data_IF_437515857440
#
_entry.id   IF_437515857440
#
_cell.length_a   1.000
_cell.length_b   1.000
_cell.length_c   1.000
_cell.angle_alpha   90.00
_cell.angle_beta   90.00
_cell.angle_gamma   90.00
#
_symmetry.space_group_name_H-M   'P 1'
#
loop_
_entity.id
_entity.type
_entity.pdbx_description
1 polymer ?
#
# COMPACT_ATOMS: atom_id res chain seq x y z
N UNK A 1 25.07 -28.80 -10.22
CA UNK A 1 24.04 -28.76 -10.24
C UNK A 1 23.38 -27.43 -9.91
N UNK A 2 23.70 -26.21 -10.08
CA UNK A 2 22.56 -25.15 -9.44
C UNK A 2 21.21 -25.40 -10.38
N UNK A 3 20.50 -25.66 -8.74
CA UNK A 3 19.14 -25.31 -8.82
C UNK A 3 18.94 -23.59 -8.43
N UNK A 4 18.35 -23.30 -9.99
CA UNK A 4 17.95 -21.61 -9.66
C UNK A 4 17.19 -21.21 -8.54
N UNK A 5 17.62 -20.54 -7.74
CA UNK A 5 17.21 -19.70 -6.74
C UNK A 5 17.18 -18.14 -7.81
N UNK A 6 15.90 -18.54 -8.55
CA UNK A 6 14.84 -17.13 -9.14
C UNK A 6 14.64 -17.21 -8.42
N UNK A 7 13.82 -15.90 -7.14
CA UNK A 7 12.89 -15.54 -6.66
C UNK A 7 12.79 -14.42 -5.61
N UNK A 8 14.11 -14.09 -5.25
CA UNK A 8 14.06 -13.40 -3.39
C UNK A 8 15.07 -11.79 -4.31
N UNK A 9 16.30 -12.34 -4.80
CA UNK A 9 17.27 -11.45 -5.12
C UNK A 9 16.52 -10.53 -6.52
N UNK A 10 15.82 -10.61 -7.19
CA UNK A 10 15.49 -10.29 -8.68
C UNK A 10 14.02 -8.98 -7.83
N UNK A 11 13.79 -9.18 -6.66
CA UNK A 11 12.90 -8.40 -6.61
C UNK A 11 13.33 -6.94 -5.99
N UNK A 12 12.66 -5.67 -6.60
CA UNK A 12 12.96 -4.73 -6.00
C UNK A 12 11.98 -4.12 -4.68
N UNK A 13 12.47 -4.22 -3.98
CA UNK A 13 11.90 -3.72 -2.72
C UNK A 13 11.07 -2.86 -2.26
N UNK A 14 10.76 -1.53 -3.35
CA UNK A 14 9.63 -0.69 -3.16
C UNK A 14 8.80 -1.47 -4.41
N UNK A 15 8.84 -2.54 -4.94
CA UNK A 15 7.44 -2.76 -5.81
C UNK A 15 6.41 -4.28 -4.98
N UNK A 16 7.80 -4.96 -4.23
CA UNK A 16 7.03 -5.62 -3.56
C UNK A 16 6.08 -5.47 -2.44
N UNK A 17 5.00 -6.45 -2.69
CA UNK A 17 4.18 -6.60 -1.57
C UNK A 17 4.34 -6.82 -0.07
N UNK A 18 3.32 -6.71 1.01
CA UNK A 18 3.22 -6.54 2.36
C UNK A 18 3.99 -8.27 2.84
N UNK A 19 2.88 -9.05 2.04
CA UNK A 19 3.28 -10.61 2.26
C UNK A 19 4.16 -10.86 1.69
N UNK A 20 5.50 -10.53 0.99
CA UNK A 20 6.38 -10.98 0.55
C UNK A 20 7.28 -10.18 1.49
N UNK A 21 7.39 -8.59 2.06
CA UNK A 21 8.46 -8.54 2.76
C UNK A 21 7.89 -9.06 4.03
N UNK A 22 7.08 -9.31 4.74
CA UNK A 22 6.92 -9.82 6.30
C UNK A 22 7.08 -11.23 6.16
N UNK A 23 7.04 -12.24 5.00
CA UNK A 23 7.37 -13.40 5.38
C UNK A 23 8.14 -13.95 3.79
N UNK A 24 9.68 -14.60 3.95
CA UNK A 24 9.94 -14.62 3.43
C UNK A 24 10.01 -16.40 2.07
N UNK A 25 8.93 -16.93 2.83
CA UNK A 25 8.48 -18.03 1.92
C UNK A 25 6.72 -17.92 1.38
N UNK A 26 6.82 -16.71 1.06
CA UNK A 26 5.29 -16.28 1.06
C UNK A 26 4.78 -16.77 -0.58
N UNK A 27 6.16 -16.90 -1.47
CA UNK A 27 6.17 -18.03 -3.03
C UNK A 27 5.48 -19.28 -2.67
N UNK A 28 5.56 -19.82 -1.50
CA UNK A 28 5.01 -21.50 -1.09
C UNK A 28 3.83 -21.50 -0.55
N UNK A 29 3.16 -20.11 -0.85
CA UNK A 29 1.61 -19.51 -0.32
C UNK A 29 0.57 -20.27 -1.11
N UNK A 30 -0.77 -19.47 -1.46
CA UNK A 30 -1.95 -19.81 -2.20
C UNK A 30 -1.10 -19.64 -3.94
N UNK A 31 -1.82 -20.39 -4.78
CA UNK A 31 -1.97 -19.74 -5.60
C UNK A 31 -2.38 -18.25 -6.15
N UNK A 32 -3.12 -18.23 -5.63
CA UNK A 32 -3.87 -16.62 -5.17
C UNK A 32 -3.08 -15.70 -5.21
N UNK A 33 -2.25 -15.25 -3.94
CA UNK A 33 -1.29 -15.02 -3.11
C UNK A 33 0.02 -14.67 -4.24
N UNK A 34 0.11 -15.94 -5.29
CA UNK A 34 1.47 -15.55 -6.28
C UNK A 34 0.47 -14.63 -7.31
N UNK A 35 -0.68 -14.84 -7.51
CA UNK A 35 -1.31 -14.32 -8.82
C UNK A 35 -1.33 -12.70 -8.74
N UNK A 36 -1.58 -12.22 -7.57
CA UNK A 36 -2.23 -10.59 -6.77
C UNK A 36 -0.81 -10.45 -6.65
N UNK A 37 0.68 -11.09 -6.42
CA UNK A 37 1.62 -10.13 -6.26
C UNK A 37 1.95 -8.94 -7.11
N UNK A 38 1.89 -9.22 -8.82
CA UNK A 38 2.15 -7.72 -9.79
C UNK A 38 1.21 -7.16 -9.72
N UNK A 39 -0.44 -7.29 -9.63
CA UNK A 39 -1.29 -6.73 -8.83
C UNK A 39 -0.90 -5.42 -7.84
N UNK A 40 -0.37 -5.89 -7.07
CA UNK A 40 0.35 -5.10 -5.62
C UNK A 40 1.21 -4.04 -6.39
N UNK A 41 2.39 -4.50 -7.41
CA UNK A 41 3.17 -3.83 -7.92
C UNK A 41 2.99 -2.58 -8.89
N UNK A 42 1.46 -3.12 -9.63
CA UNK A 42 0.65 -2.56 -10.54
C UNK A 42 -0.05 -1.10 -9.40
N UNK A 43 -0.13 -1.69 -8.62
CA UNK A 43 -1.20 -0.39 -7.52
C UNK A 43 -0.11 0.72 -7.24
N UNK A 44 1.61 0.13 -6.86
CA UNK A 44 2.67 0.97 -6.79
C UNK A 44 2.92 1.84 -7.72
N UNK A 45 2.97 1.81 -9.43
CA UNK A 45 3.33 1.89 -10.00
C UNK A 45 1.83 3.36 -10.46
N UNK A 46 1.02 2.80 -10.19
CA UNK A 46 -0.19 3.97 -9.96
C UNK A 46 -0.19 4.79 -9.45
N UNK A 47 0.10 4.50 -8.42
CA UNK A 47 0.49 5.92 -7.29
C UNK A 47 1.51 6.89 -7.99
N UNK A 48 2.29 6.01 -7.90
CA UNK A 48 3.14 7.39 -8.96
C UNK A 48 3.37 8.06 -9.57
N UNK A 49 2.41 7.17 -10.78
CA UNK A 49 1.68 8.19 -12.09
C UNK A 49 0.77 9.45 -11.13
N UNK A 50 -0.03 8.91 -10.42
CA UNK A 50 -0.81 9.90 -9.33
C UNK A 50 -0.33 10.80 -8.80
N UNK A 51 0.74 10.61 -8.44
CA UNK A 51 1.65 11.53 -7.31
C UNK A 51 2.58 12.03 -8.22
N UNK A 52 3.06 11.82 -9.47
CA UNK A 52 3.39 12.51 -10.39
C UNK A 52 5.65 12.18 -9.49
N UNK A 53 5.87 11.39 -8.50
CA UNK A 53 6.92 10.37 -7.74
C UNK A 53 6.87 9.21 -7.33
N UNK A 54 8.38 8.75 -7.77
CA UNK A 54 8.81 6.98 -7.22
C UNK A 54 8.13 7.28 -5.89
N UNK A 55 8.55 8.17 -5.05
CA UNK A 55 8.45 7.89 -3.78
C UNK A 55 7.31 7.82 -3.36
N UNK A 56 6.20 7.19 -3.53
CA UNK A 56 4.90 6.95 -2.88
C UNK A 56 4.89 6.79 -1.63
N UNK A 57 5.74 5.64 -0.87
CA UNK A 57 6.06 4.95 0.84
C UNK A 57 7.01 5.56 1.45
N UNK A 58 7.10 7.22 0.88
CA UNK A 58 7.90 8.45 1.61
C UNK A 58 7.20 8.83 3.35
N UNK A 59 7.90 8.62 4.46
CA UNK A 59 7.46 9.24 5.69
C UNK A 59 8.10 10.63 5.50
N UNK A 60 6.98 11.53 6.14
CA UNK A 60 7.74 13.59 6.05
C UNK A 60 9.11 13.11 7.23
N UNK A 61 9.97 13.79 7.09
CA UNK A 61 11.35 14.02 8.23
C UNK A 61 10.76 13.97 9.08
N UNK A 62 10.12 14.80 9.70
CA UNK A 62 9.62 14.95 11.31
C UNK A 62 8.93 13.19 11.93
N UNK A 63 8.32 12.44 10.90
CA UNK A 63 7.91 11.24 11.03
C UNK A 63 9.22 10.33 11.60
N UNK A 64 9.89 10.73 10.10
CA UNK A 64 10.81 9.93 10.21
C UNK A 64 12.14 10.11 11.72
N UNK A 65 12.15 11.23 11.88
CA UNK A 65 13.41 11.71 13.28
C UNK A 65 12.65 10.78 13.98
N UNK A 66 11.26 11.15 14.08
CA UNK A 66 10.32 10.44 15.62
C UNK A 66 10.85 9.22 15.43
N UNK A 67 10.56 8.46 14.47
CA UNK A 67 10.50 7.25 14.54
C UNK A 67 12.65 6.50 14.93
N UNK A 68 12.90 7.01 14.44
CA UNK A 68 14.60 6.85 14.47
C UNK A 68 15.09 6.63 16.07
N UNK A 69 14.68 7.74 16.98
CA UNK A 69 14.25 8.08 18.21
C UNK A 69 14.13 6.82 19.05
N UNK A 70 12.68 6.13 18.52
CA UNK A 70 12.33 5.28 19.05
C UNK A 70 12.83 3.60 18.31
N UNK A 71 13.59 3.79 17.44
CA UNK A 71 14.18 2.49 17.00
C UNK A 71 15.71 2.58 17.04
N UNK A 72 16.07 3.25 17.98
CA UNK A 72 17.44 3.31 18.54
C UNK A 72 17.62 1.50 19.17
N UNK A 73 18.74 1.60 18.09
CA UNK A 73 19.53 0.35 18.34
C UNK A 73 19.15 -0.96 17.07
N UNK A 74 18.21 -0.31 16.75
CA UNK A 74 17.58 -1.36 15.52
C UNK A 74 18.49 -1.71 14.33
N UNK A 75 18.49 -2.85 14.02
CA UNK A 75 19.33 -2.42 11.77
C UNK A 75 18.37 -2.01 10.71
N UNK A 76 19.45 -1.67 9.87
CA UNK A 76 18.62 -0.21 9.21
C UNK A 76 17.59 -1.29 8.20
N UNK A 77 17.76 -2.21 7.66
CA UNK A 77 16.80 -3.13 7.37
C UNK A 77 15.20 -2.95 8.12
N UNK A 78 15.48 -3.44 9.36
CA UNK A 78 14.42 -3.34 9.98
C UNK A 78 13.74 -1.87 10.17
N UNK A 79 14.36 -0.74 9.97
CA UNK A 79 13.91 0.45 10.26
C UNK A 79 13.37 1.02 8.82
N UNK A 80 14.36 0.41 7.94
CA UNK A 80 13.17 0.95 6.41
C UNK A 80 12.07 0.27 6.71
N UNK A 81 11.55 -1.28 7.00
CA UNK A 81 10.71 -1.61 6.48
C UNK A 81 9.65 -0.94 7.56
N UNK A 82 10.26 -1.26 8.69
CA UNK A 82 9.48 0.31 9.56
C UNK A 82 8.60 1.31 9.54
N UNK A 83 9.47 2.44 8.35
CA UNK A 83 9.20 3.45 7.81
C UNK A 83 8.16 3.27 6.76
N UNK A 84 8.13 2.22 5.96
CA UNK A 84 7.60 1.58 4.90
C UNK A 84 5.73 1.21 5.69
N UNK A 85 5.70 0.11 6.30
CA UNK A 85 4.76 0.26 7.38
C UNK A 85 4.23 1.66 7.96
N UNK A 86 4.83 2.36 8.23
CA UNK A 86 4.19 3.76 8.67
C UNK A 86 3.93 4.05 7.41
N UNK A 87 4.03 4.53 6.13
CA UNK A 87 3.53 4.98 5.26
C UNK A 87 2.31 4.04 4.52
N UNK A 88 2.36 2.89 4.66
CA UNK A 88 0.92 2.02 4.84
C UNK A 88 0.05 2.23 5.56
N UNK A 89 0.13 2.88 6.82
CA UNK A 89 -0.60 3.50 7.59
C UNK A 89 -1.28 4.70 7.67
N UNK A 90 -0.23 5.82 6.88
CA UNK A 90 -0.67 6.90 6.47
C UNK A 90 -1.67 6.87 5.40
N UNK A 91 -1.20 5.90 4.44
CA UNK A 91 -2.23 5.72 3.28
C UNK A 91 -3.11 5.04 3.60
N UNK A 92 -3.41 4.60 4.54
CA UNK A 92 -4.58 3.82 4.92
C UNK A 92 -4.22 2.47 3.98
N UNK A 93 -3.45 1.89 4.14
CA UNK A 93 -2.91 0.49 3.52
C UNK A 93 -3.10 -0.48 4.31
N UNK A 94 -2.53 -0.12 5.85
CA UNK A 94 -2.35 -0.89 6.93
C UNK A 94 -3.34 -0.20 7.95
N UNK A 95 -4.56 -0.85 8.42
CA UNK A 95 -5.01 -0.65 9.23
C UNK A 95 -4.89 -1.08 10.55
N UNK A 96 -4.37 -1.01 11.42
CA UNK A 96 -4.13 -1.99 12.61
C UNK A 96 -5.25 -1.83 13.81
N UNK A 97 -5.69 -3.07 13.94
CA UNK A 97 -6.73 -3.53 14.88
C UNK A 97 -8.27 -3.76 14.10
N UNK A 98 -8.56 -3.48 13.39
CA UNK A 98 -9.45 -3.86 12.05
C UNK A 98 -9.87 -5.31 11.41
N UNK A 99 -10.51 -6.11 11.54
CA UNK A 99 -10.49 -7.75 11.01
C UNK A 99 -11.13 -6.51 9.23
N UNK A 100 -10.16 -7.49 8.51
CA UNK A 100 -10.68 -6.94 6.72
C UNK A 100 -12.35 -7.11 6.37
N UNK A 101 -12.93 -7.83 6.68
CA UNK A 101 -14.03 -7.96 6.49
C UNK A 101 -15.17 -6.56 6.39
N UNK A 102 -14.23 -5.64 7.00
CA UNK A 102 -14.88 -4.09 7.23
C UNK A 102 -14.02 -3.14 6.09
N UNK A 103 -13.02 -3.59 5.23
CA UNK A 103 -12.41 -2.75 4.15
C UNK A 103 -13.57 -2.51 3.07
N UNK A 104 -13.91 -3.65 2.86
CA UNK A 104 -14.90 -3.35 1.34
C UNK A 104 -16.46 -2.33 1.56
N UNK A 105 -17.01 -1.92 3.00
CA UNK A 105 -17.54 -0.99 3.17
C UNK A 105 -17.63 -0.09 4.45
N UNK A 106 -16.94 1.35 3.76
CA UNK A 106 -16.61 2.13 4.17
C UNK A 106 -17.91 3.13 4.12
N UNK A 107 -18.40 2.84 5.47
CA UNK A 107 -19.81 3.20 6.04
C UNK A 107 -19.87 2.70 7.65
N UNK A 108 -19.04 2.95 8.32
CA UNK A 108 -19.16 2.72 9.59
C UNK A 108 -17.91 3.74 10.45
N UNK A 109 -19.18 4.70 11.40
CA UNK A 109 -18.83 5.19 12.02
C UNK A 109 -18.99 4.54 13.72
N UNK A 110 -17.95 3.96 13.87
CA UNK A 110 -18.15 3.30 15.53
C UNK A 110 -16.60 3.13 15.75
N UNK A 111 -16.31 3.69 16.58
CA UNK A 111 -15.20 4.30 17.14
C UNK A 111 -14.86 3.34 18.08
N UNK A 112 -13.71 2.54 18.69
CA UNK A 112 -13.14 2.04 20.12
C UNK A 112 -11.77 2.38 20.05
N UNK A 113 -11.36 2.40 20.90
CA UNK A 113 -10.12 3.59 20.97
C UNK A 113 -8.96 2.58 21.10
N UNK A 114 -7.43 3.54 21.10
CA UNK A 114 -6.34 2.73 21.61
C UNK A 114 -5.69 3.55 20.43
N UNK A 115 -5.73 4.46 19.62
CA UNK A 115 -5.07 4.85 18.58
C UNK A 115 -5.14 5.74 17.71
N UNK A 116 -4.56 6.91 17.21
CA UNK A 116 -5.40 7.90 16.51
C UNK A 116 -6.42 7.39 15.83
N UNK A 117 -7.79 8.00 15.74
CA UNK A 117 -8.54 7.98 15.13
C UNK A 117 -9.00 7.76 13.20
N UNK A 118 -7.79 6.94 12.72
CA UNK A 118 -7.50 7.04 11.58
C UNK A 118 -8.83 6.46 10.82
N UNK A 119 -9.71 7.79 10.72
CA UNK A 119 -10.91 7.77 9.29
C UNK A 119 -9.99 7.31 8.32
N UNK A 120 -10.07 6.32 8.07
CA UNK A 120 -9.73 5.81 6.36
C UNK A 120 -10.59 5.71 5.34
N UNK A 121 -11.11 7.30 5.10
CA UNK A 121 -12.33 7.44 3.98
C UNK A 121 -11.29 7.75 2.37
N UNK A 122 -12.34 7.90 1.62
CA UNK A 122 -11.98 7.98 0.23
C UNK A 122 -10.99 9.81 0.30
N UNK A 123 -11.58 10.38 1.30
CA UNK A 123 -11.26 11.85 1.28
C UNK A 123 -9.79 11.78 2.05
N UNK A 124 -9.50 10.84 3.34
CA UNK A 124 -8.62 10.76 4.02
C UNK A 124 -7.08 10.38 2.95
N UNK A 125 -7.38 9.85 2.24
CA UNK A 125 -6.53 9.32 0.98
C UNK A 125 -6.45 9.99 0.09
N UNK A 126 -7.53 10.74 -0.94
CA UNK A 126 -7.06 11.57 -1.62
C UNK A 126 -5.93 12.98 -0.87
N UNK A 127 -6.50 13.26 0.59
CA UNK A 127 -5.38 14.07 1.23
C UNK A 127 -4.04 13.58 1.70
N UNK A 128 -4.04 12.35 1.43
CA UNK A 128 -2.80 12.03 1.58
C UNK A 128 -1.80 11.96 0.42
N UNK A 129 -2.59 11.52 -0.92
CA UNK A 129 -2.12 11.59 -2.24
C UNK A 129 -1.62 13.12 -2.51
N UNK A 130 -2.79 13.54 -1.87
CA UNK A 130 -2.00 15.96 -1.88
C UNK A 130 -1.17 16.19 -1.23
N UNK A 131 -0.89 15.49 0.35
CA UNK A 131 0.36 16.00 0.86
C UNK A 131 1.76 15.18 0.02
N UNK A 132 1.61 13.74 -0.76
CA UNK A 132 3.12 13.31 -1.00
C UNK A 132 3.14 14.09 -2.51
N UNK A 133 2.04 14.41 -2.94
CA UNK A 133 2.16 15.10 -4.65
C UNK A 133 3.29 16.64 -4.30
N UNK A 134 4.21 15.91 -4.89
CA UNK A 134 5.45 17.41 -5.01
C UNK A 134 4.47 18.83 -5.63
N UNK A 135 3.89 19.04 -6.35
CA UNK A 135 2.96 20.26 -6.35
C UNK A 135 1.59 20.84 -5.99
N UNK A 136 1.26 19.54 -4.60
CA UNK A 136 0.38 19.99 -3.80
C UNK A 136 -0.99 20.14 -4.58
N UNK A 137 -1.30 19.67 -5.73
CA UNK A 137 -2.47 19.91 -6.45
C UNK A 137 -3.30 18.64 -5.83
N UNK A 138 -3.12 17.60 -6.07
CA UNK A 138 -3.82 16.46 -5.43
C UNK A 138 -4.31 15.78 -7.10
N UNK A 139 -5.20 14.83 -6.78
CA UNK A 139 -5.58 13.77 -8.20
C UNK A 139 -7.15 14.29 -8.48
N UNK A 140 -7.40 14.98 -9.56
CA UNK A 140 -8.83 14.95 -9.57
C UNK A 140 -9.46 14.14 -10.07
N UNK A 141 -9.42 12.84 -10.89
CA UNK A 141 -10.16 11.64 -11.17
C UNK A 141 -10.05 10.96 -9.95
N UNK A 142 -11.42 10.54 -9.54
CA UNK A 142 -11.78 9.87 -8.32
C UNK A 142 -11.96 8.26 -8.65
N UNK A 143 -11.83 7.46 -9.56
CA UNK A 143 -12.18 6.43 -10.06
C UNK A 143 -10.41 6.06 -10.13
N UNK A 144 -9.55 6.52 -10.31
CA UNK A 144 -7.91 6.48 -10.72
C UNK A 144 -7.46 6.35 -8.69
N UNK A 145 -8.12 7.19 -8.45
CA UNK A 145 -7.69 7.11 -6.54
C UNK A 145 -8.45 6.11 -6.02
N UNK A 146 -9.21 5.64 -6.55
CA UNK A 146 -10.08 4.28 -6.43
C UNK A 146 -9.64 2.74 -6.89
N UNK A 147 -8.96 2.82 -7.81
CA UNK A 147 -8.64 1.77 -8.54
C UNK A 147 -6.96 1.60 -7.87
N UNK A 148 -6.14 3.00 -7.45
CA UNK A 148 -5.03 2.59 -6.56
C UNK A 148 -4.97 2.32 -5.47
N UNK A 149 -6.55 2.39 -4.09
CA UNK A 149 -6.67 1.83 -3.55
C UNK A 149 -6.82 0.43 -3.53
N UNK A 150 -7.96 -0.23 -4.21
CA UNK A 150 -8.04 -1.42 -4.25
C UNK A 150 -7.57 -2.31 -5.37
N UNK A 151 -5.80 -1.74 -5.85
CA UNK A 151 -4.79 -2.44 -6.00
C UNK A 151 -3.67 -2.57 -5.33
N UNK A 152 -3.79 -1.79 -3.76
CA UNK A 152 -3.08 -1.93 -2.58
C UNK A 152 -4.06 -2.24 -1.67
N UNK A 153 -4.67 -3.16 -1.66
CA UNK A 153 -5.09 -3.61 -0.53
C UNK A 153 -3.89 -4.62 0.40
N UNK A 154 -3.88 -4.29 1.69
CA UNK A 154 -3.13 -5.03 2.13
C UNK A 154 -3.20 -6.65 2.26
N UNK A 155 -4.20 -7.03 2.61
CA UNK A 155 -4.76 -8.80 1.96
C UNK A 155 -4.79 -8.89 0.82
N UNK A 156 -3.72 -10.35 0.28
CA UNK A 156 -4.40 -10.52 -1.11
C UNK A 156 -5.03 -11.22 -1.56
N UNK A 157 -5.81 -11.58 -0.58
CA UNK A 157 -7.36 -12.37 -0.85
C UNK A 157 -8.34 -11.32 -1.32
N UNK A 158 -8.21 -9.71 -0.51
CA UNK A 158 -9.52 -8.80 -0.64
C UNK A 158 -8.86 -7.92 -1.98
N UNK A 159 -7.53 -7.93 -1.99
CA UNK A 159 -7.01 -7.02 -3.57
C UNK A 159 -7.41 -7.38 -5.06
N UNK A 160 -7.77 -6.69 -5.60
CA UNK A 160 -8.09 -6.90 -7.20
C UNK A 160 -7.61 -7.92 -8.12
N UNK A 161 -8.47 -8.68 -8.91
CA UNK A 161 -7.59 -9.87 -9.77
C UNK A 161 -7.74 -9.08 -10.87
N UNK A 162 -6.79 -9.10 -12.20
CA UNK A 162 -6.53 -8.61 -13.18
C UNK A 162 -7.62 -8.31 -13.80
N UNK A 163 -9.02 -9.54 -13.66
CA UNK A 163 -10.01 -9.71 -14.46
C UNK A 163 -10.69 -8.28 -14.22
N UNK A 164 -11.12 -8.12 -12.72
CA UNK A 164 -11.63 -7.15 -11.54
C UNK A 164 -11.17 -5.87 -11.91
N UNK A 165 -9.57 -5.78 -12.21
CA UNK A 165 -9.08 -4.50 -12.44
C UNK A 165 -9.35 -3.80 -13.45
N UNK A 166 -9.46 -4.75 -14.86
CA UNK A 166 -9.24 -4.77 -16.17
C UNK A 166 -11.29 -4.13 -16.28
N UNK A 167 -11.98 -4.43 -15.63
CA UNK A 167 -13.82 -3.89 -15.74
C UNK A 167 -13.99 -2.79 -14.85
N UNK A 168 -12.75 -2.20 -13.65
CA UNK A 168 -12.73 -1.23 -13.17
C UNK A 168 -13.31 0.20 -13.50
N UNK A 169 -14.07 0.98 -13.23
CA UNK A 169 -14.83 2.13 -13.80
C UNK A 169 -13.82 2.89 -14.28
N UNK A 170 -12.87 3.44 -13.89
CA UNK A 170 -11.84 3.89 -14.34
C UNK A 170 -11.37 3.86 -15.42
N UNK A 171 -11.45 2.45 -16.32
CA UNK A 171 -11.14 2.79 -17.73
C UNK A 171 -12.49 2.15 -18.44
N UNK A 172 -13.27 2.44 -17.83
CA UNK A 172 -14.69 2.39 -18.73
C UNK A 172 -15.42 4.25 -18.72
N UNK A 173 -15.08 4.75 -18.04
CA UNK A 173 -14.85 6.49 -18.93
C UNK A 173 -13.91 6.75 -20.11
N UNK A 174 -14.75 7.23 -20.93
CA UNK A 174 -14.05 8.36 -21.60
C UNK A 174 -13.19 9.43 -21.51
N UNK A 175 -11.93 9.51 -21.61
CA UNK A 175 -11.30 10.46 -21.41
C UNK A 175 -10.98 12.13 -21.30
#
# INVERSE_FOLDING_TARGET
>A
MAQGLLGVSEQTFEYTPPEALLNSSWFQGSKSARLKYDIWSVGVVMLELIVGSPHVFQISDRARILMDQRLEGWSEETKELAYKLRSYMELCILVPGISTQQQGSINSERGHGGLASWKCSEESFARQVKILDPLKMGFPNLWALRLARQLLVWHHEDRLSVDEALNHPYFQEPP
#
